data_IF_802417128980
#
_entry.id   IF_802417128980
#
_cell.length_a   1.000
_cell.length_b   1.000
_cell.length_c   1.000
_cell.angle_alpha   90.00
_cell.angle_beta   90.00
_cell.angle_gamma   90.00
#
_symmetry.space_group_name_H-M   'P 1'
#
loop_
_entity.id
_entity.type
_entity.pdbx_description
1 polymer ?
#
# COMPACT_ATOMS: atom_id res chain seq x y z
N UNK A 1 5.05 -6.83 -3.68
CA UNK A 1 5.55 -7.80 -2.67
C UNK A 1 6.30 -9.39 -3.49
N UNK A 2 6.24 -9.52 -4.96
CA UNK A 2 6.95 -10.34 -5.57
C UNK A 2 8.30 -10.03 -5.77
N UNK A 3 8.80 -8.53 -5.77
CA UNK A 3 9.91 -8.33 -6.59
C UNK A 3 11.53 -8.82 -6.18
N UNK A 4 11.08 -9.18 -5.11
CA UNK A 4 11.97 -10.14 -4.47
C UNK A 4 12.72 -11.40 -5.16
N UNK A 5 11.82 -11.84 -5.22
CA UNK A 5 11.24 -12.95 -5.61
C UNK A 5 11.92 -13.54 -7.17
N UNK A 6 11.01 -12.53 -8.25
CA UNK A 6 11.50 -12.85 -9.48
C UNK A 6 12.65 -11.82 -9.91
N UNK A 7 13.66 -10.69 -8.71
CA UNK A 7 14.70 -10.33 -8.82
C UNK A 7 15.58 -11.37 -8.64
N UNK A 8 15.47 -12.28 -7.80
CA UNK A 8 16.74 -13.65 -7.31
C UNK A 8 16.37 -14.24 -9.16
N UNK A 9 15.44 -14.60 -9.08
CA UNK A 9 15.68 -15.58 -10.31
C UNK A 9 15.83 -14.78 -11.55
N UNK A 10 16.53 -13.61 -11.79
CA UNK A 10 16.81 -12.79 -13.18
C UNK A 10 15.65 -13.04 -13.89
N UNK A 11 14.28 -12.35 -12.99
CA UNK A 11 12.99 -12.28 -14.55
C UNK A 11 13.14 -10.62 -14.51
N UNK A 12 13.51 -9.80 -14.15
CA UNK A 12 13.28 -8.75 -13.72
C UNK A 12 15.12 -7.46 -14.20
N UNK A 13 14.41 -6.54 -14.73
CA UNK A 13 15.65 -5.49 -15.40
C UNK A 13 16.21 -4.86 -14.24
N UNK A 14 17.49 -4.35 -14.34
CA UNK A 14 18.03 -3.39 -13.38
C UNK A 14 17.47 -2.19 -13.41
N UNK A 15 17.25 -1.42 -13.41
CA UNK A 15 16.56 -0.21 -13.73
C UNK A 15 17.16 0.76 -12.64
N UNK A 16 18.10 0.61 -12.42
CA UNK A 16 18.69 1.45 -11.10
C UNK A 16 18.95 2.85 -11.36
N UNK A 17 19.75 3.01 -12.81
CA UNK A 17 20.32 4.10 -12.70
C UNK A 17 19.44 4.89 -13.57
N UNK A 18 18.43 4.47 -14.77
CA UNK A 18 16.60 5.14 -15.22
C UNK A 18 16.07 5.75 -14.16
N UNK A 19 15.62 4.65 -12.85
CA UNK A 19 15.15 5.21 -12.19
C UNK A 19 15.40 6.91 -11.41
N UNK A 20 16.99 6.68 -10.93
CA UNK A 20 17.92 7.60 -9.92
C UNK A 20 17.71 8.85 -11.11
N UNK A 21 17.68 8.83 -12.49
CA UNK A 21 17.69 9.79 -13.37
C UNK A 21 16.55 10.89 -13.60
N UNK A 22 15.48 9.61 -12.89
CA UNK A 22 14.20 10.70 -13.29
C UNK A 22 14.30 11.55 -12.18
N UNK A 23 13.85 13.48 -12.64
CA UNK A 23 13.91 14.70 -11.95
C UNK A 23 13.02 14.47 -10.74
N UNK A 24 11.86 14.11 -10.96
CA UNK A 24 10.86 13.64 -9.42
C UNK A 24 11.67 12.60 -8.87
N UNK A 25 12.41 11.74 -9.02
CA UNK A 25 13.20 10.41 -8.20
C UNK A 25 12.53 10.71 -6.82
N UNK A 26 12.83 11.87 -5.86
CA UNK A 26 13.32 12.05 -4.90
C UNK A 26 12.02 12.52 -4.48
N UNK A 27 10.84 12.74 -5.30
CA UNK A 27 9.41 12.61 -4.89
C UNK A 27 8.66 11.57 -4.32
N UNK A 28 9.45 10.57 -5.14
CA UNK A 28 9.28 9.24 -4.99
C UNK A 28 8.44 8.96 -3.17
N UNK A 29 7.38 7.97 -3.27
CA UNK A 29 7.97 7.31 -1.86
C UNK A 29 8.31 6.64 -0.91
N UNK A 30 9.25 7.23 -0.49
CA UNK A 30 10.42 5.94 0.05
C UNK A 30 10.33 4.49 0.46
N UNK A 31 8.88 4.04 1.33
CA UNK A 31 8.55 3.30 1.53
C UNK A 31 8.18 2.33 0.04
N UNK A 32 7.09 3.01 -0.92
CA UNK A 32 6.94 1.94 -2.30
C UNK A 32 8.32 1.78 -3.13
N UNK A 33 9.28 2.72 -3.49
CA UNK A 33 10.23 2.48 -3.90
C UNK A 33 11.31 1.24 -3.38
N UNK A 34 11.84 1.29 -1.68
CA UNK A 34 11.75 0.24 -1.21
C UNK A 34 10.83 -1.40 -1.31
N UNK A 35 9.59 -1.26 -1.71
CA UNK A 35 9.21 -2.51 -2.18
C UNK A 35 9.78 -3.29 -4.03
N UNK A 36 10.18 -2.25 -4.47
CA UNK A 36 10.13 -2.33 -5.62
C UNK A 36 12.16 -2.27 -5.82
N UNK A 37 12.89 -2.56 -4.24
CA UNK A 37 14.04 -2.74 -4.37
C UNK A 37 14.87 -3.91 -3.70
N UNK A 38 15.33 -4.77 -4.13
CA UNK A 38 16.47 -6.16 -4.14
C UNK A 38 17.95 -5.90 -4.09
N UNK A 39 18.27 -6.10 -3.08
CA UNK A 39 19.74 -6.15 -2.55
C UNK A 39 20.56 -4.94 -3.33
N UNK A 40 19.52 -3.48 -3.01
CA UNK A 40 20.04 -2.24 -3.19
C UNK A 40 19.79 -1.78 -5.15
N UNK A 41 19.51 -3.14 -5.41
CA UNK A 41 18.60 -2.74 -7.08
C UNK A 41 17.72 -2.61 -7.17
N UNK A 42 17.03 -1.16 -8.08
CA UNK A 42 15.79 -1.02 -7.90
C UNK A 42 14.88 -2.01 -9.52
N UNK A 43 14.45 -2.78 -8.96
CA UNK A 43 13.48 -3.53 -10.17
C UNK A 43 11.78 -3.11 -10.80
N UNK A 44 11.54 -1.76 -10.01
CA UNK A 44 10.06 -1.63 -9.92
C UNK A 44 10.13 0.05 -9.42
N UNK A 45 9.05 0.66 -9.67
CA UNK A 45 8.83 1.96 -9.10
C UNK A 45 7.14 1.88 -8.57
N UNK A 46 7.02 2.66 -8.32
CA UNK A 46 5.53 2.94 -7.62
C UNK A 46 4.96 3.31 -8.89
N UNK A 47 3.46 3.01 -8.87
CA UNK A 47 2.25 3.43 -10.09
C UNK A 47 1.56 4.14 -9.21
N UNK A 48 0.85 3.50 -9.00
CA UNK A 48 -0.60 3.87 -8.03
C UNK A 48 -0.32 3.20 -5.93
N UNK A 49 -0.53 3.93 -5.23
CA UNK A 49 -0.23 3.49 -3.91
C UNK A 49 -2.11 2.80 -3.33
N UNK A 50 -2.03 2.05 -2.95
CA UNK A 50 -3.28 1.51 -2.11
C UNK A 50 -3.15 1.19 -0.78
N UNK A 51 -4.00 1.37 0.64
CA UNK A 51 -4.10 0.83 1.66
C UNK A 51 -5.32 0.28 2.51
N UNK A 52 -4.86 -0.42 3.22
CA UNK A 52 -5.75 -1.29 3.97
C UNK A 52 -6.45 -0.22 4.50
N UNK A 53 -8.17 -0.40 4.76
CA UNK A 53 -8.48 0.66 5.39
C UNK A 53 -9.84 0.18 5.91
N UNK A 54 -10.16 0.04 7.11
CA UNK A 54 -11.60 -0.47 7.32
C UNK A 54 -12.95 0.72 6.90
N UNK A 55 -13.72 0.27 6.10
CA UNK A 55 -14.49 0.95 5.37
C UNK A 55 -16.27 0.25 5.80
N UNK A 56 -17.59 1.10 6.17
CA UNK A 56 -17.90 0.41 7.06
C UNK A 56 -19.90 1.14 5.83
N UNK A 57 -21.06 0.46 6.28
CA UNK A 57 -22.03 1.01 5.38
C UNK A 57 -22.82 2.13 6.50
N UNK A 58 -22.68 3.29 6.30
CA UNK A 58 -23.82 4.31 7.21
C UNK A 58 -25.22 3.71 6.63
N UNK A 59 -25.69 3.30 5.93
CA UNK A 59 -26.96 2.62 5.87
C UNK A 59 -27.36 1.93 7.18
N UNK A 60 -26.53 1.09 6.89
CA UNK A 60 -26.62 -0.18 8.20
C UNK A 60 -26.00 0.06 9.54
N UNK A 61 -25.09 0.78 10.11
CA UNK A 61 -25.19 1.51 11.14
C UNK A 61 -26.41 1.99 11.40
N UNK A 62 -27.15 3.20 10.58
CA UNK A 62 -28.05 4.32 11.13
C UNK A 62 -29.14 2.96 11.05
N UNK A 63 -29.43 1.94 10.98
CA UNK A 63 -30.53 0.84 10.76
C UNK A 63 -30.35 -0.28 12.49
N UNK A 64 -29.37 -0.19 12.42
CA UNK A 64 -28.67 -0.54 13.83
C UNK A 64 -29.02 0.23 15.00
N UNK A 65 -29.05 1.20 15.09
CA UNK A 65 -29.37 2.96 15.83
C UNK A 65 -27.68 2.92 16.17
N UNK A 66 -26.70 2.36 15.76
CA UNK A 66 -25.04 3.22 15.91
C UNK A 66 -24.92 4.62 15.16
N UNK A 67 -24.03 5.46 14.98
CA UNK A 67 -24.12 6.49 14.40
C UNK A 67 -22.93 6.30 13.27
N UNK A 68 -23.73 6.74 12.07
CA UNK A 68 -23.24 6.37 10.98
C UNK A 68 -21.75 6.87 10.83
N UNK A 69 -21.63 8.18 11.00
CA UNK A 69 -20.25 8.89 11.18
C UNK A 69 -19.38 8.74 12.02
N UNK A 70 -19.56 7.81 13.01
CA UNK A 70 -18.37 7.69 14.12
C UNK A 70 -18.20 5.76 13.66
N UNK A 71 -17.00 5.24 12.69
CA UNK A 71 -16.83 4.03 12.77
C UNK A 71 -15.53 3.47 14.36
N UNK A 72 -15.78 2.33 14.08
CA UNK A 72 -14.77 1.56 15.60
C UNK A 72 -13.49 1.99 15.44
N UNK A 73 -13.09 2.15 16.36
CA UNK A 73 -11.76 2.71 16.83
C UNK A 73 -10.59 1.48 17.05
N UNK A 74 -11.09 0.27 17.63
CA UNK A 74 -10.32 -0.48 17.82
C UNK A 74 -11.17 -1.75 17.45
N UNK A 75 -11.03 -3.23 17.98
CA UNK A 75 -11.28 -4.15 17.70
C UNK A 75 -12.42 -4.87 18.75
N UNK A 76 -12.79 -4.76 19.64
CA UNK A 76 -14.18 -4.51 20.83
C UNK A 76 -15.03 -4.01 19.62
N UNK A 77 -15.25 -2.71 19.15
CA UNK A 77 -15.90 -1.67 18.47
C UNK A 77 -16.46 -2.73 16.77
N UNK A 78 -15.45 -3.18 16.12
CA UNK A 78 -15.56 -3.70 15.20
C UNK A 78 -16.43 -4.92 15.40
N UNK A 79 -15.90 -5.88 16.68
CA UNK A 79 -16.50 -6.85 17.01
C UNK A 79 -18.30 -6.89 17.11
N UNK A 80 -18.43 -5.75 17.81
CA UNK A 80 -19.73 -5.46 18.52
C UNK A 80 -20.70 -4.49 17.35
N UNK A 81 -20.15 -3.99 16.26
CA UNK A 81 -20.99 -3.34 15.25
C UNK A 81 -20.84 -3.63 14.02
N UNK A 82 -20.38 -5.08 13.64
CA UNK A 82 -20.27 -5.93 12.66
C UNK A 82 -21.28 -7.05 12.82
#
# INVERSE_FOLDING_TARGET
IYTPSFAAAGQLEDITDWAKSLPYFASLSPAHVKTGTYKDHIYGLPFSADASVLIWNKKLFKQAGLDPEKGPTNWAEIEADA
#
